data_IF_771334230611
#
_entry.id   IF_771334230611
#
_cell.length_a   1.000
_cell.length_b   1.000
_cell.length_c   1.000
_cell.angle_alpha   90.00
_cell.angle_beta   90.00
_cell.angle_gamma   90.00
#
_symmetry.space_group_name_H-M   'P 1'
#
loop_
_entity.id
_entity.type
_entity.pdbx_description
1 polymer ?
#
# COMPACT_ATOMS: atom_id res chain seq x y z
N UNK A 1 43.70 53.25 2.43
CA UNK A 1 43.01 51.99 2.93
C UNK A 1 42.98 51.62 4.14
N UNK A 2 42.86 52.24 5.20
CA UNK A 2 43.25 50.83 6.40
C UNK A 2 43.05 49.77 6.64
N UNK A 3 43.76 49.07 7.06
CA UNK A 3 43.65 47.91 7.76
C UNK A 3 43.13 47.18 8.62
N UNK A 4 41.82 46.91 8.85
CA UNK A 4 40.75 46.69 10.09
C UNK A 4 42.15 46.11 11.30
N UNK A 5 42.18 47.00 12.39
CA UNK A 5 42.66 46.83 13.79
C UNK A 5 42.59 45.34 14.07
N UNK A 6 43.73 44.73 14.62
CA UNK A 6 43.54 43.06 15.35
C UNK A 6 43.09 43.45 16.17
N UNK A 7 42.54 41.95 16.31
CA UNK A 7 41.25 42.12 17.14
C UNK A 7 41.25 41.72 18.53
N UNK A 8 41.09 42.11 19.38
CA UNK A 8 41.86 41.65 20.89
C UNK A 8 41.09 40.14 21.10
N UNK A 9 42.09 39.71 22.20
CA UNK A 9 42.38 38.05 22.59
C UNK A 9 40.74 37.79 23.07
N UNK A 10 40.02 38.47 23.67
CA UNK A 10 38.60 38.39 24.40
C UNK A 10 37.63 38.43 22.85
N UNK A 11 37.59 39.48 21.94
CA UNK A 11 37.05 39.92 21.29
C UNK A 11 37.45 37.64 20.02
N UNK A 12 38.63 37.61 19.88
CA UNK A 12 38.81 36.62 19.49
C UNK A 12 38.08 35.25 20.16
N UNK A 13 38.25 34.87 21.31
CA UNK A 13 37.77 34.02 22.07
C UNK A 13 36.85 34.24 21.54
N UNK A 14 35.66 35.07 21.72
CA UNK A 14 34.35 35.48 21.47
C UNK A 14 33.59 34.40 20.24
N UNK A 15 35.17 35.30 19.14
CA UNK A 15 34.65 35.29 17.74
C UNK A 15 34.45 33.64 17.09
N UNK A 16 35.72 32.87 18.01
CA UNK A 16 35.66 31.81 17.85
C UNK A 16 34.63 30.66 18.78
N UNK A 17 34.22 31.21 19.97
CA UNK A 17 33.45 30.73 20.48
C UNK A 17 31.67 30.49 19.52
N UNK A 18 31.69 31.82 19.01
CA UNK A 18 30.16 32.12 18.09
C UNK A 18 30.46 31.26 16.73
N UNK A 19 31.67 30.86 16.49
CA UNK A 19 31.67 29.85 15.04
C UNK A 19 31.98 28.45 15.36
N UNK A 20 32.40 27.76 16.32
CA UNK A 20 31.74 26.60 17.20
C UNK A 20 30.58 26.53 17.30
N UNK A 21 29.43 27.63 18.00
CA UNK A 21 28.07 27.58 18.13
C UNK A 21 27.66 27.26 16.82
N UNK A 22 27.71 27.82 15.61
CA UNK A 22 27.29 28.10 14.48
C UNK A 22 27.53 26.80 13.72
N UNK A 23 28.88 26.10 13.50
CA UNK A 23 29.37 24.79 13.08
C UNK A 23 28.51 23.73 13.89
N UNK A 24 28.51 23.76 15.59
CA UNK A 24 27.74 22.31 15.70
C UNK A 24 26.21 22.94 15.38
N UNK A 25 25.72 23.06 15.26
CA UNK A 25 24.20 23.90 14.90
C UNK A 25 24.11 23.48 13.18
N UNK A 26 24.82 23.78 12.57
CA UNK A 26 24.90 23.18 10.88
C UNK A 26 25.24 21.67 11.22
N UNK A 27 26.06 21.23 11.65
CA UNK A 27 26.20 19.78 11.95
C UNK A 27 25.10 19.07 12.29
N UNK A 28 24.48 19.85 13.62
CA UNK A 28 23.12 19.24 13.87
C UNK A 28 22.15 18.94 12.99
N UNK A 29 22.12 20.26 11.86
CA UNK A 29 21.32 20.26 10.71
C UNK A 29 21.25 19.32 9.85
N UNK A 30 22.53 19.20 9.35
CA UNK A 30 23.10 18.10 8.18
C UNK A 30 22.90 16.67 8.73
N UNK A 31 23.07 16.15 10.13
CA UNK A 31 22.83 15.40 10.32
C UNK A 31 21.21 14.76 10.44
N UNK A 32 20.73 15.51 10.89
CA UNK A 32 19.07 15.39 11.12
C UNK A 32 18.38 15.02 9.27
N UNK A 33 19.32 16.23 8.57
CA UNK A 33 18.57 15.98 7.09
C UNK A 33 19.23 14.71 6.73
N UNK A 34 19.99 13.91 6.91
CA UNK A 34 20.36 12.95 6.44
C UNK A 34 19.84 12.11 6.89
N UNK A 35 19.45 12.05 8.36
CA UNK A 35 17.84 10.86 9.01
C UNK A 35 17.30 10.89 8.25
N UNK A 36 16.71 11.55 8.08
CA UNK A 36 15.07 12.00 6.52
C UNK A 36 15.23 11.02 5.42
N UNK A 37 16.44 11.16 4.89
CA UNK A 37 17.06 10.90 3.75
C UNK A 37 17.07 9.52 3.78
N UNK A 38 17.57 8.87 4.82
CA UNK A 38 17.91 7.59 5.09
C UNK A 38 16.44 6.83 5.13
N UNK A 39 15.16 7.42 6.12
CA UNK A 39 13.82 6.97 6.32
C UNK A 39 13.67 6.93 4.93
N UNK A 40 13.52 7.76 4.13
CA UNK A 40 12.70 7.70 2.09
C UNK A 40 13.73 6.56 1.84
N UNK A 41 14.38 6.61 1.75
CA UNK A 41 15.49 5.53 1.51
C UNK A 41 14.99 3.94 1.78
N UNK A 42 15.07 3.87 2.80
CA UNK A 42 14.17 2.72 3.38
C UNK A 42 12.84 2.37 3.32
N UNK A 43 11.89 3.19 3.26
CA UNK A 43 10.72 3.54 2.75
C UNK A 43 10.70 3.20 0.73
N UNK A 44 11.59 3.52 0.64
CA UNK A 44 11.18 3.45 -1.28
C UNK A 44 11.78 1.93 -1.33
N UNK A 45 13.56 1.32 -0.37
CA UNK A 45 13.32 0.05 -0.61
C UNK A 45 12.33 -0.91 -0.33
N UNK A 46 11.69 -1.04 0.53
CA UNK A 46 10.49 -1.30 1.06
C UNK A 46 9.40 -1.79 -0.13
N UNK A 47 9.10 -0.82 -0.63
CA UNK A 47 7.99 -0.41 -1.29
C UNK A 47 8.75 -1.18 -2.67
N UNK A 48 9.90 -1.36 -2.88
CA UNK A 48 10.14 -1.83 -4.21
C UNK A 48 10.08 -3.69 -4.32
N UNK A 49 10.31 -4.07 -2.81
CA UNK A 49 10.33 -5.33 -2.49
C UNK A 49 8.84 -5.61 -2.38
N UNK A 50 7.64 -4.88 -2.50
CA UNK A 50 6.71 -5.56 -2.47
C UNK A 50 6.14 -5.35 -3.84
N UNK A 51 6.34 -4.51 -4.59
CA UNK A 51 6.77 -4.69 -6.31
C UNK A 51 6.92 -5.80 -6.78
N UNK A 52 8.29 -6.05 -6.36
CA UNK A 52 9.06 -7.03 -7.06
C UNK A 52 8.02 -8.62 -6.65
N UNK A 53 8.13 -8.71 -5.66
CA UNK A 53 6.57 -9.62 -5.41
C UNK A 53 5.42 -9.86 -5.75
N UNK A 54 4.90 -8.61 -5.96
CA UNK A 54 3.53 -8.23 -6.66
C UNK A 54 3.59 -8.92 -8.31
N UNK A 55 4.55 -8.30 -8.66
CA UNK A 55 5.16 -8.76 -10.47
C UNK A 55 4.94 -10.11 -10.49
N UNK A 56 5.79 -10.86 -9.43
CA UNK A 56 6.28 -11.91 -9.96
C UNK A 56 4.56 -13.00 -9.28
N UNK A 57 4.12 -12.89 -8.48
CA UNK A 57 3.02 -13.35 -8.34
C UNK A 57 1.40 -12.88 -9.27
N UNK A 58 1.67 -12.18 -10.05
CA UNK A 58 0.71 -11.75 -10.87
C UNK A 58 1.48 -12.75 -12.04
N UNK A 59 2.83 -13.24 -12.63
CA UNK A 59 3.18 -14.07 -13.58
C UNK A 59 2.17 -15.35 -13.57
N UNK A 60 2.14 -15.64 -12.09
CA UNK A 60 1.59 -16.63 -11.89
C UNK A 60 -0.26 -16.54 -12.37
N UNK A 61 -0.77 -15.53 -11.02
CA UNK A 61 -1.72 -15.26 -10.98
C UNK A 61 -2.35 -13.94 -11.75
N UNK A 62 -2.60 -13.87 -12.53
CA UNK A 62 -2.36 -12.33 -12.92
C UNK A 62 -3.90 -11.26 -12.79
N UNK A 63 -4.96 -12.48 -12.15
CA UNK A 63 -6.04 -11.37 -11.71
C UNK A 63 -6.28 -11.46 -10.24
N UNK A 64 -5.09 -11.55 -9.20
CA UNK A 64 -5.43 -11.61 -8.12
C UNK A 64 -5.11 -10.55 -7.35
N UNK A 65 -6.40 -10.11 -6.45
CA UNK A 65 -6.92 -9.19 -5.59
C UNK A 65 -5.63 -8.42 -4.62
N UNK A 66 -5.92 -7.17 -4.53
CA UNK A 66 -4.94 -6.36 -3.38
C UNK A 66 -5.03 -7.02 -2.04
N UNK A 67 -5.94 -7.39 -1.39
CA UNK A 67 -6.44 -8.09 -0.42
C UNK A 67 -5.65 -9.81 0.09
N UNK A 68 -5.60 -10.17 -1.01
CA UNK A 68 -5.53 -11.61 -1.07
C UNK A 68 -3.55 -11.61 -1.13
N UNK A 69 -2.84 -10.24 -2.18
CA UNK A 69 -1.52 -9.93 -1.84
C UNK A 69 -1.39 -9.97 -0.34
N UNK A 70 -1.70 -8.58 0.29
CA UNK A 70 -1.74 -8.39 1.64
C UNK A 70 -1.24 -9.14 2.51
N UNK A 71 -2.47 -10.59 2.37
CA UNK A 71 -1.95 -12.26 3.02
C UNK A 71 -0.89 -12.99 2.91
N UNK A 72 -0.49 -12.95 1.35
CA UNK A 72 0.75 -13.43 1.19
C UNK A 72 2.01 -12.50 1.45
N UNK A 73 1.55 -11.63 1.79
CA UNK A 73 2.71 -11.08 1.71
C UNK A 73 2.88 -10.98 3.44
N UNK A 74 2.13 -11.04 3.93
CA UNK A 74 2.43 -10.94 5.82
C UNK A 74 2.77 -12.76 6.07
N UNK A 75 1.87 -13.38 5.14
CA UNK A 75 2.74 -15.04 5.23
C UNK A 75 4.06 -15.35 5.05
N UNK A 76 4.25 -15.04 3.60
CA UNK A 76 5.75 -15.42 2.86
C UNK A 76 6.90 -14.62 3.09
N UNK A 77 6.64 -13.48 3.28
CA UNK A 77 7.53 -12.60 3.69
C UNK A 77 7.99 -11.62 5.14
N UNK A 78 6.95 -11.88 5.94
CA UNK A 78 6.67 -11.06 6.98
C UNK A 78 6.87 -9.74 6.98
N UNK A 79 6.36 -9.16 5.22
CA UNK A 79 6.20 -7.62 5.33
C UNK A 79 5.26 -7.18 6.00
N UNK A 80 5.08 -6.36 6.73
CA UNK A 80 3.96 -5.66 6.97
C UNK A 80 3.49 -4.37 6.51
N UNK A 81 2.46 -4.68 5.62
CA UNK A 81 2.04 -3.45 5.04
C UNK A 81 0.56 -3.24 5.47
N UNK A 82 0.02 -1.96 5.71
CA UNK A 82 -1.69 -1.80 5.83
C UNK A 82 -1.93 -1.65 4.21
N UNK A 83 -3.41 -1.94 4.78
CA UNK A 83 -4.39 -2.58 3.64
C UNK A 83 -4.27 -1.42 2.48
N UNK A 84 -4.64 -0.46 3.15
CA UNK A 84 -4.53 1.23 2.56
C UNK A 84 -3.34 1.71 1.24
N UNK A 85 -2.26 1.68 2.22
CA UNK A 85 -1.18 1.48 2.00
C UNK A 85 -0.62 0.86 1.05
N UNK A 86 -0.78 -0.18 0.79
CA UNK A 86 -0.54 -1.43 -0.57
C UNK A 86 -1.07 -1.07 -1.46
N UNK A 87 -2.95 -0.59 -1.62
CA UNK A 87 -3.90 -0.03 -2.54
C UNK A 87 -3.10 1.15 -3.29
N UNK A 88 -2.92 2.33 -2.56
CA UNK A 88 -1.95 3.11 -3.05
C UNK A 88 -0.71 3.22 -3.87
N UNK A 89 -0.28 2.35 -3.44
CA UNK A 89 1.34 1.66 -3.70
C UNK A 89 0.72 0.98 -5.08
N UNK A 90 -0.15 0.38 -5.35
CA UNK A 90 -0.67 -0.33 -5.91
C UNK A 90 -1.00 0.50 -7.70
N UNK A 91 -1.68 1.70 -6.94
CA UNK A 91 -2.18 2.53 -7.58
C UNK A 91 -1.63 3.53 -8.11
N UNK A 92 -0.51 3.84 -7.47
CA UNK A 92 0.98 4.97 -7.76
C UNK A 92 1.37 4.15 -8.98
N UNK A 93 1.74 2.76 -9.13
CA UNK A 93 2.33 2.30 -10.09
C UNK A 93 1.70 1.36 -11.14
N UNK A 94 0.57 2.10 -10.90
CA UNK A 94 -0.19 1.53 -12.31
C UNK A 94 -0.99 -0.13 -12.01
N UNK A 95 -0.54 -0.77 -10.96
CA UNK A 95 -0.78 -2.14 -10.48
C UNK A 95 -2.14 -1.98 -10.15
N UNK A 96 -3.21 -1.43 -10.11
CA UNK A 96 -4.48 -1.96 -10.06
C UNK A 96 -4.99 -2.57 -10.94
N UNK A 97 -5.35 -4.05 -10.54
CA UNK A 97 -6.65 -4.73 -11.33
C UNK A 97 -7.90 -3.85 -11.89
N UNK A 98 -7.95 -3.33 -12.85
CA UNK A 98 -9.11 -2.77 -13.04
C UNK A 98 -10.06 -4.04 -13.30
N UNK A 99 -11.15 -3.34 -12.52
CA UNK A 99 -12.43 -4.25 -12.66
C UNK A 99 -13.45 -4.23 -13.81
N UNK A 100 -13.39 -5.13 -14.69
CA UNK A 100 -14.31 -4.57 -15.98
C UNK A 100 -15.06 -4.45 -15.60
N UNK A 101 -16.16 -3.80 -15.89
CA UNK A 101 -17.97 -3.78 -15.52
C UNK A 101 -18.32 -4.54 -16.45
N UNK A 102 -18.88 -5.57 -16.31
CA UNK A 102 -19.60 -6.42 -17.04
C UNK A 102 -21.00 -5.99 -17.46
N UNK A 103 -21.40 -5.18 -18.76
CA UNK A 103 -22.18 -4.64 -19.04
C UNK A 103 -23.00 -5.80 -19.90
N UNK A 104 -23.08 -6.79 -19.34
CA UNK A 104 -24.50 -7.92 -19.83
C UNK A 104 -25.19 -7.27 -19.52
N UNK A 105 -26.74 -7.29 -20.03
CA UNK A 105 -28.07 -6.97 -19.83
C UNK A 105 -28.73 -8.15 -19.37
N UNK A 106 -28.67 -8.36 -18.27
CA UNK A 106 -29.23 -9.88 -17.90
C UNK A 106 -30.41 -9.98 -17.94
N UNK A 107 -31.15 -8.58 -18.60
CA UNK A 107 -32.89 -8.14 -18.03
C UNK A 107 -32.96 -7.17 -19.41
N UNK A 108 -34.16 -7.57 -19.64
CA UNK A 108 -35.22 -6.60 -20.89
C UNK A 108 -35.78 -5.50 -19.70
N UNK A 109 -35.20 -4.88 -19.44
CA UNK A 109 -35.26 -3.36 -18.61
C UNK A 109 -36.55 -2.66 -19.85
N UNK A 110 -36.41 -2.74 -20.85
CA UNK A 110 -37.54 -2.22 -21.41
C UNK A 110 -39.03 -2.88 -21.77
N UNK A 111 -39.63 -3.51 -20.60
CA UNK A 111 -40.48 -4.64 -20.31
C UNK A 111 -41.60 -3.61 -20.11
N UNK A 112 -43.20 -4.09 -20.46
CA UNK A 112 -44.33 -3.75 -20.61
C UNK A 112 -44.81 -3.35 -19.50
N UNK A 113 -44.24 -3.76 -18.28
CA UNK A 113 -44.77 -4.35 -17.20
C UNK A 113 -44.49 -3.08 -16.39
N UNK A 114 -45.20 -2.69 -15.74
CA UNK A 114 -45.06 -1.23 -14.41
C UNK A 114 -44.00 -1.39 -13.51
N UNK A 115 -43.14 -0.52 -13.71
CA UNK A 115 -41.83 -0.68 -12.44
C UNK A 115 -42.52 -0.39 -11.28
N UNK A 116 -42.93 -0.70 -10.18
CA UNK A 116 -43.37 0.00 -8.90
C UNK A 116 -42.32 0.22 -8.21
N UNK A 117 -42.46 1.65 -7.14
CA UNK A 117 -41.48 2.12 -6.63
C UNK A 117 -41.06 1.24 -5.29
N UNK A 118 -39.90 1.42 -4.97
CA UNK A 118 -39.38 0.91 -3.86
C UNK A 118 -39.75 1.31 -2.43
N UNK A 119 -40.99 0.70 -1.93
CA UNK A 119 -41.69 1.77 -0.68
C UNK A 119 -40.71 1.10 0.56
N UNK A 120 -39.69 0.72 0.62
CA UNK A 120 -38.71 0.80 1.68
C UNK A 120 -38.06 2.16 1.57
N UNK A 121 -37.88 3.22 0.87
CA UNK A 121 -37.16 3.55 0.29
C UNK A 121 -37.75 5.37 1.13
N UNK A 122 -38.94 5.51 1.39
CA UNK A 122 -40.19 6.37 1.63
C UNK A 122 -40.12 6.36 3.19
N UNK A 123 -39.75 5.31 3.82
CA UNK A 123 -40.08 5.65 5.16
C UNK A 123 -38.61 6.42 5.93
N UNK A 124 -39.30 6.97 7.43
CA UNK A 124 -38.54 8.15 8.11
C UNK A 124 -36.85 7.86 8.57
N UNK A 125 -36.65 5.97 8.65
CA UNK A 125 -35.67 5.18 8.95
C UNK A 125 -34.50 5.86 7.62
N UNK A 126 -34.14 6.29 6.68
CA UNK A 126 -33.10 6.22 5.75
C UNK A 126 -31.85 6.10 6.65
N UNK A 127 -31.15 5.11 6.22
CA UNK A 127 -29.85 4.53 6.81
C UNK A 127 -29.26 5.10 5.38
N UNK A 128 -28.84 6.36 5.57
CA UNK A 128 -28.21 7.10 4.66
C UNK A 128 -26.36 6.33 4.80
N UNK A 129 -25.80 4.82 4.02
CA UNK A 129 -24.37 4.68 4.05
C UNK A 129 -24.02 5.56 3.13
N UNK A 130 -22.97 6.81 3.40
CA UNK A 130 -21.93 7.26 2.54
C UNK A 130 -21.00 6.60 2.45
N UNK A 131 -21.16 6.07 1.12
CA UNK A 131 -20.11 4.90 0.53
C UNK A 131 -20.72 3.88 -0.93
N UNK A 132 -20.44 4.46 -1.69
CA UNK A 132 -19.92 4.26 -2.99
C UNK A 132 -21.27 2.75 -3.41
N UNK A 133 -21.49 3.31 -4.85
CA UNK A 133 -22.15 2.33 -5.60
C UNK A 133 -23.51 0.65 -5.16
N UNK A 134 -24.50 0.84 -5.25
CA UNK A 134 -25.53 0.24 -5.12
C UNK A 134 -24.91 -0.96 -5.62
N UNK A 135 -24.57 -2.01 -5.13
CA UNK A 135 -24.01 -3.71 -6.10
C UNK A 135 -25.84 -4.07 -5.73
N UNK A 136 -26.64 -4.91 -6.34
CA UNK A 136 -27.77 -5.71 -6.44
C UNK A 136 -27.52 -7.20 -5.63
N UNK A 137 -27.13 -7.15 -4.99
CA UNK A 137 -26.92 -8.39 -4.31
C UNK A 137 -27.65 -9.49 -4.51
N UNK A 138 -28.17 -10.48 -5.42
CA UNK A 138 -28.98 -11.45 -5.29
C UNK A 138 -28.07 -12.92 -4.37
N UNK A 139 -28.85 -13.51 -3.15
CA UNK A 139 -28.27 -14.23 -2.32
C UNK A 139 -27.91 -15.45 -2.65
N UNK A 140 -26.96 -15.76 -2.13
CA UNK A 140 -26.73 -17.48 -2.31
C UNK A 140 -26.32 -17.85 -0.43
N UNK A 141 -26.41 -18.19 -0.45
CA UNK A 141 -26.42 -19.36 0.96
C UNK A 141 -25.66 -19.02 1.93
N UNK A 142 -25.66 -18.91 2.85
CA UNK A 142 -24.56 -19.49 4.08
C UNK A 142 -23.83 -20.60 4.26
N UNK A 143 -22.44 -20.86 4.03
CA UNK A 143 -21.86 -22.12 4.18
C UNK A 143 -20.60 -21.60 4.61
N UNK A 144 -20.09 -21.66 6.05
CA UNK A 144 -19.43 -21.37 7.11
C UNK A 144 -17.78 -21.67 6.46
N UNK A 145 -16.96 -20.92 6.67
CA UNK A 145 -15.61 -20.90 6.31
C UNK A 145 -14.48 -21.94 7.31
N UNK A 146 -14.73 -23.20 6.79
CA UNK A 146 -14.15 -23.74 7.77
C UNK A 146 -13.49 -25.00 7.18
N UNK A 147 -13.93 -25.10 5.58
CA UNK A 147 -13.75 -26.21 4.91
C UNK A 147 -12.56 -25.96 4.21
N UNK A 148 -12.20 -24.29 3.47
CA UNK A 148 -11.24 -23.66 2.78
C UNK A 148 -9.82 -23.87 3.13
N UNK A 149 -9.82 -23.51 4.71
CA UNK A 149 -8.46 -23.66 5.01
C UNK A 149 -7.37 -24.91 5.31
N UNK A 150 -8.00 -25.82 5.34
CA UNK A 150 -7.16 -27.67 4.41
C UNK A 150 -6.77 -27.09 2.98
N UNK A 151 -7.18 -26.64 2.19
CA UNK A 151 -7.13 -26.94 0.72
C UNK A 151 -6.39 -26.13 -0.41
N UNK A 152 -5.80 -25.15 1.10
CA UNK A 152 -4.75 -24.29 0.25
C UNK A 152 -3.13 -24.35 0.96
N UNK A 153 -3.06 -25.29 1.87
CA UNK A 153 -1.63 -25.37 2.37
C UNK A 153 -1.59 -27.07 1.15
N UNK A 154 -2.38 -27.74 0.60
CA UNK A 154 -1.84 -28.72 0.19
C UNK A 154 -1.66 -28.51 -1.29
N UNK A 155 -2.26 -27.14 -2.30
CA UNK A 155 -1.43 -26.76 -3.63
C UNK A 155 -0.63 -25.86 -3.80
N UNK A 156 0.14 -24.98 -2.41
CA UNK A 156 1.43 -24.15 -2.53
C UNK A 156 2.53 -24.97 -1.95
N UNK A 157 2.64 -26.14 -1.48
CA UNK A 157 3.81 -27.35 -1.45
C UNK A 157 4.62 -27.43 -2.30
N UNK A 158 3.65 -28.37 -3.68
CA UNK A 158 3.91 -28.95 -5.05
C UNK A 158 4.70 -28.11 -5.60
N UNK A 159 4.76 -26.76 -6.18
CA UNK A 159 4.72 -26.16 -7.38
C UNK A 159 6.01 -25.16 -7.07
N UNK A 160 6.69 -25.26 -5.60
CA UNK A 160 8.02 -24.38 -5.11
C UNK A 160 8.95 -25.03 -5.44
N UNK A 161 9.19 -26.75 -5.69
CA UNK A 161 10.28 -27.83 -5.47
C UNK A 161 10.81 -28.18 -6.80
N UNK A 162 9.89 -27.67 -7.94
CA UNK A 162 10.42 -28.45 -9.66
C UNK A 162 10.91 -27.18 -10.54
N UNK A 163 10.79 -25.78 -10.28
CA UNK A 163 10.97 -24.68 -10.52
C UNK A 163 12.23 -23.94 -10.61
N UNK A 164 12.71 -24.19 -9.35
CA UNK A 164 14.31 -23.51 -8.89
C UNK A 164 15.36 -24.26 -8.36
N UNK A 165 16.12 -24.71 -9.57
CA UNK A 165 17.19 -25.47 -8.85
C UNK A 165 17.89 -24.05 -8.99
N UNK A 166 17.97 -24.53 -7.34
CA UNK A 166 19.32 -24.03 -6.40
C UNK A 166 20.28 -25.42 -6.22
N UNK A 167 20.99 -25.94 -6.60
CA UNK A 167 21.58 -26.76 -6.06
C UNK A 167 22.37 -25.81 -5.20
N UNK A 168 22.64 -26.84 -3.85
CA UNK A 168 23.47 -26.08 -2.31
C UNK A 168 24.80 -27.02 -2.47
N UNK A 169 25.64 -27.03 -2.16
CA UNK A 169 26.57 -27.83 -1.71
C UNK A 169 26.33 -28.40 -0.11
#
# INVERSE_FOLDING_TARGET
MSDPSPLTPEQRIKKLEQQLADTKQRAEFFEAVVEVLKRDERVAAAEYQVLEFVRAERMLQPRIGARKLQYLLQQHHHIQIGRDKLLDLLKDHRLLVSTQRAYHKTTQSHHRFRCHPNLLKTGPEKNHTNGTRAVVGCGYHLLTNSVWRSLSEFNYRCVVEENYGLSRP
#
